data_IF_640602162910
#
_entry.id   IF_640602162910
#
_cell.length_a   1.000
_cell.length_b   1.000
_cell.length_c   1.000
_cell.angle_alpha   90.00
_cell.angle_beta   90.00
_cell.angle_gamma   90.00
#
_symmetry.space_group_name_H-M   'P 1'
#
loop_
_entity.id
_entity.type
_entity.pdbx_description
1 polymer ?
#
# COMPACT_ATOMS: atom_id res chain seq x y z
N UNK A 1 -15.43 -22.73 4.05
CA UNK A 1 -15.55 -21.14 3.69
C UNK A 1 -14.61 -20.36 3.09
N UNK A 2 -14.46 -20.13 2.03
CA UNK A 2 -13.03 -19.51 1.54
C UNK A 2 -12.53 -18.06 2.56
N UNK A 3 -11.65 -17.54 2.84
CA UNK A 3 -11.40 -16.66 3.86
C UNK A 3 -11.03 -15.71 2.93
N UNK A 4 -11.69 -15.26 1.59
CA UNK A 4 -11.80 -14.08 0.51
C UNK A 4 -11.12 -12.90 1.50
N UNK A 5 -10.64 -12.43 1.16
CA UNK A 5 -10.22 -10.72 1.44
C UNK A 5 -10.52 -10.33 0.16
N UNK A 6 -11.86 -9.33 0.96
CA UNK A 6 -12.31 -8.38 -0.33
C UNK A 6 -10.98 -7.41 -0.96
N UNK A 7 -10.80 -7.08 -2.04
CA UNK A 7 -9.83 -6.29 -2.62
C UNK A 7 -10.41 -5.42 -3.28
N UNK A 8 -10.31 -3.90 -3.04
CA UNK A 8 -11.16 -2.99 -3.25
C UNK A 8 -9.10 -1.91 -4.03
N UNK A 9 -9.21 -1.48 -5.11
CA UNK A 9 -8.43 -0.79 -6.26
C UNK A 9 -9.01 0.37 -5.76
N UNK A 10 -7.80 1.35 -5.08
CA UNK A 10 -7.98 2.89 -4.83
C UNK A 10 -7.89 3.92 -5.71
N UNK A 11 -7.33 3.79 -6.28
CA UNK A 11 -6.81 4.71 -7.89
C UNK A 11 -8.21 4.95 -8.57
N UNK A 12 -8.28 6.36 -8.96
CA UNK A 12 -9.12 6.80 -9.72
C UNK A 12 -9.38 6.46 -11.67
N UNK A 13 -9.30 5.20 -12.09
CA UNK A 13 -8.89 5.09 -13.06
C UNK A 13 -9.20 6.35 -14.29
N UNK A 14 -10.33 6.48 -14.43
CA UNK A 14 -10.91 7.57 -15.09
C UNK A 14 -9.96 8.75 -15.06
N UNK A 15 -9.93 9.72 -14.08
CA UNK A 15 -8.71 10.59 -13.51
C UNK A 15 -7.30 10.54 -14.45
N UNK A 16 -6.74 9.08 -13.60
CA UNK A 16 -5.71 8.57 -14.52
C UNK A 16 -5.49 8.74 -15.79
N UNK A 17 -6.76 8.18 -16.14
CA UNK A 17 -6.46 7.81 -17.99
C UNK A 17 -6.11 9.48 -18.40
N UNK A 18 -7.28 10.11 -17.82
CA UNK A 18 -7.28 12.20 -18.55
C UNK A 18 -5.88 12.71 -18.14
N UNK A 19 -5.29 12.04 -17.59
CA UNK A 19 -3.68 13.21 -17.14
C UNK A 19 -2.52 12.73 -17.35
N UNK A 20 -2.39 11.34 -17.99
CA UNK A 20 -1.15 10.58 -18.44
C UNK A 20 -0.48 11.36 -19.58
N UNK A 21 -1.33 11.64 -20.35
CA UNK A 21 -0.77 12.66 -21.92
C UNK A 21 0.35 13.48 -21.30
N UNK A 22 -0.60 14.38 -19.79
CA UNK A 22 0.30 15.55 -19.49
C UNK A 22 1.61 15.74 -18.58
N UNK A 23 1.31 14.67 -17.60
CA UNK A 23 2.28 14.02 -16.69
C UNK A 23 2.81 12.38 -16.90
N UNK A 24 4.08 12.52 -16.31
CA UNK A 24 4.68 10.88 -16.70
C UNK A 24 4.45 10.35 -15.28
N UNK A 25 4.30 10.73 -13.82
CA UNK A 25 4.28 10.14 -12.97
C UNK A 25 3.02 10.88 -11.94
N UNK A 26 3.05 9.84 -11.29
CA UNK A 26 2.09 9.92 -10.15
C UNK A 26 2.64 9.85 -8.74
N UNK A 27 3.04 10.77 -7.62
CA UNK A 27 3.55 10.95 -6.14
C UNK A 27 2.10 10.46 -5.20
N UNK A 28 2.67 9.53 -4.71
CA UNK A 28 1.50 9.14 -3.63
C UNK A 28 1.98 9.16 -2.32
N UNK A 29 1.47 10.73 -1.56
CA UNK A 29 1.60 11.29 0.05
C UNK A 29 1.16 10.61 0.89
N UNK A 30 -0.28 10.57 0.31
CA UNK A 30 -0.78 9.89 2.07
C UNK A 30 -2.04 9.25 1.02
N UNK A 31 -2.65 8.18 1.87
CA UNK A 31 -3.79 7.26 1.86
C UNK A 31 -4.56 7.10 3.17
N UNK A 32 -6.19 8.08 3.12
CA UNK A 32 -6.41 7.91 4.53
C UNK A 32 -7.43 6.89 4.17
N UNK A 33 -8.28 6.00 5.01
CA UNK A 33 -9.26 5.07 5.11
C UNK A 33 -9.86 4.98 6.29
N UNK A 34 -11.02 4.69 6.25
CA UNK A 34 -11.81 4.11 7.42
C UNK A 34 -12.67 3.00 7.15
N UNK A 35 -12.78 2.38 7.88
CA UNK A 35 -13.63 1.10 7.44
C UNK A 35 -14.83 1.27 9.08
N UNK A 36 -15.95 1.61 8.04
CA UNK A 36 -17.16 1.86 9.16
C UNK A 36 -18.25 0.66 8.95
N UNK A 37 -18.42 0.19 10.39
CA UNK A 37 -19.41 -1.14 10.66
C UNK A 37 -20.94 -0.30 10.07
N UNK A 38 -21.66 -1.53 9.05
CA UNK A 38 -22.83 -1.04 8.99
C UNK A 38 -23.96 -2.16 9.52
N UNK A 39 -23.29 -2.57 11.08
CA UNK A 39 -24.39 -3.22 11.91
C UNK A 39 -23.92 -2.42 13.31
N UNK A 40 -24.80 -3.10 14.76
CA UNK A 40 -24.99 -2.21 16.05
C UNK A 40 -23.71 -2.39 16.41
N UNK A 41 -23.40 -1.17 17.20
CA UNK A 41 -21.89 -1.29 17.54
C UNK A 41 -22.34 -2.66 19.21
N UNK A 42 -20.83 -3.33 19.60
CA UNK A 42 -21.14 -3.85 20.64
C UNK A 42 -20.88 -5.65 20.11
N UNK A 43 -20.65 -6.01 18.42
CA UNK A 43 -20.27 -7.09 18.08
C UNK A 43 -18.83 -7.06 17.54
N UNK A 44 -18.46 -8.41 18.58
CA UNK A 44 -16.69 -8.68 18.91
C UNK A 44 -16.98 -9.12 16.95
N UNK A 45 -16.22 -8.29 16.42
CA UNK A 45 -16.11 -8.25 14.64
C UNK A 45 -14.50 -8.01 14.81
N UNK A 46 -13.80 -8.80 15.13
CA UNK A 46 -11.79 -8.80 14.40
C UNK A 46 -11.78 -8.04 13.17
N UNK A 47 -11.29 -7.67 12.37
CA UNK A 47 -11.14 -7.23 11.38
C UNK A 47 -9.50 -6.93 10.90
N UNK A 48 -9.08 -7.26 9.75
CA UNK A 48 -7.93 -6.69 9.81
C UNK A 48 -7.87 -5.92 7.94
N UNK A 49 -6.84 -5.22 8.13
CA UNK A 49 -7.05 -3.97 6.91
C UNK A 49 -5.58 -4.00 6.42
N UNK A 50 -4.87 -4.52 5.18
CA UNK A 50 -3.78 -4.13 4.62
C UNK A 50 -3.90 -3.33 3.28
N UNK A 51 -3.33 -2.42 3.47
CA UNK A 51 -2.94 -1.32 2.14
C UNK A 51 -2.30 -1.52 1.52
N UNK A 52 -1.84 -1.88 0.28
CA UNK A 52 -0.83 -2.91 -0.80
C UNK A 52 -0.72 -2.15 -2.04
N UNK A 53 0.89 -2.71 -2.47
CA UNK A 53 1.07 -2.20 -3.73
C UNK A 53 1.35 -3.82 -4.19
N UNK A 54 0.01 -4.29 -4.96
CA UNK A 54 -0.25 -5.80 -5.82
C UNK A 54 0.34 -5.71 -6.89
N UNK A 55 0.93 -4.76 -7.25
CA UNK A 55 2.37 -5.18 -8.11
C UNK A 55 3.00 -5.76 -7.91
N UNK A 56 4.10 -6.10 -6.60
CA UNK A 56 4.31 -6.96 -5.72
C UNK A 56 3.80 -8.37 -5.68
N UNK A 57 4.48 -9.29 -5.57
CA UNK A 57 3.50 -11.02 -5.93
C UNK A 57 3.83 -11.33 -4.39
N UNK A 58 4.83 -10.50 -3.73
CA UNK A 58 5.55 -10.83 -2.44
C UNK A 58 4.27 -10.28 -1.43
N UNK A 59 3.30 -11.16 -0.51
CA UNK A 59 2.65 -10.19 0.49
C UNK A 59 3.55 -9.31 1.13
N UNK A 60 4.20 -9.77 1.65
CA UNK A 60 4.96 -8.45 2.67
C UNK A 60 6.03 -7.79 2.23
N UNK A 61 6.30 -7.86 0.54
CA UNK A 61 6.75 -6.73 -0.15
C UNK A 61 5.41 -5.96 -0.43
N UNK A 62 4.67 -5.60 -1.20
CA UNK A 62 3.35 -5.59 -1.65
C UNK A 62 2.59 -4.54 0.11
N UNK A 63 3.06 -4.79 1.09
CA UNK A 63 2.64 -3.59 2.17
C UNK A 63 2.99 -2.73 1.82
N UNK A 64 1.85 -1.64 2.08
CA UNK A 64 1.81 -0.51 2.42
C UNK A 64 1.69 0.09 3.56
N UNK A 65 0.87 -0.64 4.35
CA UNK A 65 0.36 -0.35 6.01
C UNK A 65 -0.80 -1.25 5.89
N UNK A 66 -0.59 -1.50 7.31
CA UNK A 66 -1.70 -2.73 8.21
C UNK A 66 -2.07 -2.60 8.91
N UNK A 67 -3.34 -3.01 9.23
CA UNK A 67 -4.42 -2.50 10.53
C UNK A 67 -4.72 -3.97 11.08
N UNK A 68 -4.74 -4.48 12.40
CA UNK A 68 -5.44 -5.87 12.97
C UNK A 68 -6.29 -4.65 14.22
N UNK A 69 -7.58 -4.37 14.68
CA UNK A 69 -8.52 -3.92 15.43
C UNK A 69 -9.46 -4.92 15.76
N UNK A 70 -10.85 -4.40 15.85
CA UNK A 70 -11.62 -4.67 16.36
C UNK A 70 -12.95 -3.60 16.10
N UNK A 71 -14.12 -3.94 15.70
CA UNK A 71 -15.34 -2.89 15.17
C UNK A 71 -16.31 -2.89 16.17
N UNK A 72 -16.04 -3.71 17.80
CA UNK A 72 -16.91 -3.50 18.39
C UNK A 72 -17.45 -2.10 19.35
N UNK A 73 -16.13 -1.40 19.23
CA UNK A 73 -16.08 -0.22 19.54
C UNK A 73 -16.06 0.83 18.55
N UNK A 74 -16.71 0.63 17.13
CA UNK A 74 -17.14 1.15 16.14
C UNK A 74 -15.92 1.44 15.09
N UNK A 75 -16.15 2.47 14.35
CA UNK A 75 -15.16 2.65 12.97
C UNK A 75 -13.54 2.36 13.16
N UNK A 76 -13.01 2.08 12.09
CA UNK A 76 -11.38 2.58 12.18
C UNK A 76 -11.01 2.84 11.57
N UNK A 77 -10.09 3.91 11.99
CA UNK A 77 -9.47 4.92 10.88
C UNK A 77 -7.73 4.54 10.97
N UNK A 78 -7.15 4.78 9.74
CA UNK A 78 -6.03 4.80 9.67
C UNK A 78 -5.44 5.34 8.53
N UNK A 79 -4.25 5.56 9.08
CA UNK A 79 -3.33 7.02 7.55
C UNK A 79 -2.29 5.80 7.17
N UNK A 80 -1.62 6.23 6.01
CA UNK A 80 -0.75 5.97 5.69
C UNK A 80 0.09 6.92 4.56
N UNK A 81 1.31 6.70 5.02
CA UNK A 81 2.02 7.93 4.04
C UNK A 81 3.73 7.14 3.12
N UNK A 82 2.41 6.50 2.18
CA UNK A 82 3.69 5.68 1.35
C UNK A 82 5.48 5.99 0.62
N UNK A 83 5.09 7.37 1.01
CA UNK A 83 5.62 8.01 -0.64
C UNK A 83 6.20 7.43 -1.86
N UNK A 84 4.77 7.02 -2.23
CA UNK A 84 5.21 6.25 -3.18
C UNK A 84 5.34 6.98 -4.42
N UNK A 85 6.16 6.86 -5.42
CA UNK A 85 6.05 7.18 -6.83
C UNK A 85 6.12 6.39 -7.98
N UNK A 86 5.53 6.57 -8.95
CA UNK A 86 4.88 5.38 -9.84
C UNK A 86 5.20 6.01 -11.12
N UNK A 87 5.06 5.48 -12.74
CA UNK A 87 4.68 5.69 -13.61
C UNK A 87 2.93 6.03 -13.97
N UNK A 88 2.67 6.79 -14.44
CA UNK A 88 1.39 6.75 -15.35
C UNK A 88 1.16 6.08 -16.20
N UNK A 89 2.31 5.14 -16.95
CA UNK A 89 2.75 4.33 -18.08
C UNK A 89 2.66 3.00 -17.71
N UNK A 90 2.87 2.85 -16.48
CA UNK A 90 2.98 1.35 -16.13
C UNK A 90 1.21 0.49 -15.83
N UNK A 91 1.85 -0.43 -17.11
CA UNK A 91 0.39 -1.76 -17.05
C UNK A 91 0.00 -1.70 -16.02
N UNK A 92 0.35 -2.32 -14.62
CA UNK A 92 0.20 -2.60 -13.65
C UNK A 92 -0.70 -1.03 -12.48
N UNK A 93 -0.83 0.20 -13.10
CA UNK A 93 -0.70 1.35 -12.30
C UNK A 93 -1.78 0.84 -11.32
N UNK A 94 -3.40 0.50 -11.63
CA UNK A 94 -4.19 0.22 -11.18
C UNK A 94 -4.10 -0.80 -9.68
N UNK A 95 -2.73 -1.45 -10.19
CA UNK A 95 -2.64 -2.57 -8.41
C UNK A 95 -1.77 -1.82 -7.32
N UNK A 96 -1.46 -0.15 -8.03
CA UNK A 96 -0.60 0.33 -6.97
C UNK A 96 -0.99 0.27 -5.71
N UNK A 97 -1.85 1.09 -5.38
CA UNK A 97 -2.78 1.17 -4.23
C UNK A 97 -4.43 0.18 -4.04
N UNK A 98 -3.93 -1.08 -3.60
CA UNK A 98 -5.16 -1.23 -3.12
C UNK A 98 -5.68 -1.66 -1.53
N UNK A 99 -6.33 -1.65 -0.74
CA UNK A 99 -7.50 -2.21 0.41
C UNK A 99 -7.74 -3.65 0.10
N UNK A 100 -7.06 -4.21 0.99
CA UNK A 100 -7.41 -5.86 1.51
C UNK A 100 -8.20 -5.65 2.33
N UNK A 101 -9.57 -6.03 2.68
CA UNK A 101 -10.59 -5.90 3.82
C UNK A 101 -10.77 -7.70 4.35
N UNK A 102 -10.79 -7.78 5.53
CA UNK A 102 -10.87 -8.91 5.84
C UNK A 102 -11.79 -8.98 7.24
N UNK A 103 -12.21 -9.86 7.81
CA UNK A 103 -13.45 -9.88 8.87
C UNK A 103 -13.61 -11.37 9.69
N UNK A 104 -13.93 -12.12 10.38
CA UNK A 104 -13.96 -13.01 11.32
C UNK A 104 -15.46 -12.88 12.21
N UNK A 105 -16.42 -13.99 12.19
CA UNK A 105 -16.87 -13.71 13.68
C UNK A 105 -18.40 -12.93 13.01
N UNK A 106 -18.61 -13.38 12.10
CA UNK A 106 -19.72 -12.09 10.83
C UNK A 106 -20.69 -13.40 10.11
N UNK A 107 -21.91 -13.68 10.67
CA UNK A 107 -22.65 -14.51 10.00
C UNK A 107 -23.79 -13.50 9.44
N UNK A 108 -24.03 -13.34 8.42
CA UNK A 108 -24.78 -12.36 7.34
C UNK A 108 -25.36 -13.20 6.45
N UNK A 109 -26.72 -13.34 6.22
CA UNK A 109 -27.74 -13.48 4.80
C UNK A 109 -26.37 -12.97 3.48
N UNK A 110 -26.80 -13.77 2.41
CA UNK A 110 -26.11 -13.83 0.87
C UNK A 110 -26.28 -12.17 0.89
N UNK A 111 -25.04 -11.50 -0.08
CA UNK A 111 -25.47 -10.34 -0.40
C UNK A 111 -25.40 -8.90 0.82
N UNK A 112 -25.38 -9.59 1.87
CA UNK A 112 -25.51 -8.29 3.13
C UNK A 112 -23.54 -7.93 3.01
N UNK A 113 -23.92 -6.32 3.05
CA UNK A 113 -22.91 -5.43 2.98
C UNK A 113 -22.73 -5.23 4.94
N UNK A 114 -21.30 -6.07 5.16
CA UNK A 114 -21.18 -5.81 6.51
C UNK A 114 -20.49 -4.23 7.24
N UNK A 115 -19.88 -4.04 5.78
CA UNK A 115 -19.44 -2.80 5.95
C UNK A 115 -19.13 -1.66 4.83
N UNK A 116 -18.76 -0.45 5.63
CA UNK A 116 -18.62 0.41 3.91
C UNK A 116 -17.46 0.96 4.54
N UNK A 117 -16.47 1.35 3.05
CA UNK A 117 -14.82 2.07 3.52
C UNK A 117 -15.30 2.99 2.40
N UNK A 118 -14.38 4.05 3.25
CA UNK A 118 -14.68 5.33 2.79
C UNK A 118 -13.03 5.30 2.76
N UNK A 119 -12.39 6.63 1.51
CA UNK A 119 -10.86 6.61 1.51
C UNK A 119 -10.64 8.36 0.86
N UNK A 120 -9.51 8.37 1.36
CA UNK A 120 -8.66 9.91 0.75
C UNK A 120 -7.60 9.88 0.25
N UNK A 121 -7.28 9.55 -0.95
CA UNK A 121 -5.86 10.10 -1.90
C UNK A 121 -5.16 11.38 -1.66
N UNK A 122 -4.49 11.84 -1.35
CA UNK A 122 -3.42 12.70 -1.61
C UNK A 122 -2.48 12.36 -2.48
N UNK A 123 -2.75 12.82 -3.73
CA UNK A 123 -0.94 12.60 -4.35
C UNK A 123 -1.14 13.98 -5.48
N UNK A 124 0.18 13.58 -6.06
CA UNK A 124 1.07 15.05 -7.10
C UNK A 124 1.14 14.55 -8.07
N UNK A 125 0.63 15.49 -9.74
CA UNK A 125 1.28 15.05 -10.99
C UNK A 125 2.32 15.07 -10.80
N UNK A 126 3.41 14.43 -11.97
CA UNK A 126 4.87 14.96 -12.07
C UNK A 126 5.29 14.71 -13.01
N UNK A 127 6.00 15.42 -14.08
CA UNK A 127 6.55 15.53 -15.07
C UNK A 127 8.72 14.91 -15.37
N UNK A 128 8.82 14.58 -13.70
CA UNK A 128 9.92 14.53 -13.84
C UNK A 128 9.63 13.28 -12.53
N UNK A 129 11.13 12.43 -12.40
CA UNK A 129 10.75 11.41 -11.14
C UNK A 129 11.65 11.86 -9.51
N UNK A 130 11.78 13.36 -9.77
CA UNK A 130 12.63 13.77 -8.54
C UNK A 130 11.44 13.81 -7.41
N UNK A 131 12.11 13.09 -6.11
CA UNK A 131 11.03 12.75 -5.12
C UNK A 131 11.03 13.97 -4.50
N UNK A 132 9.40 14.72 -4.15
CA UNK A 132 9.36 15.96 -3.29
C UNK A 132 9.98 15.83 -2.38
N UNK A 133 10.79 16.36 -2.00
CA UNK A 133 11.33 16.34 -0.03
C UNK A 133 9.90 16.53 0.67
N UNK A 134 9.64 14.96 1.46
CA UNK A 134 8.49 14.80 2.05
C UNK A 134 8.66 15.29 3.50
N UNK A 135 7.68 15.93 4.00
CA UNK A 135 7.69 16.07 6.21
C UNK A 135 6.89 14.93 6.36
N UNK A 136 6.94 14.15 7.20
CA UNK A 136 6.84 13.35 7.75
C UNK A 136 5.74 11.83 7.53
N UNK A 137 6.99 11.65 6.42
CA UNK A 137 6.98 10.01 5.91
C UNK A 137 6.60 9.07 6.70
N UNK A 138 5.56 7.86 6.73
CA UNK A 138 5.61 6.84 7.62
C UNK A 138 6.80 6.47 7.80
N UNK A 139 7.67 5.68 8.80
CA UNK A 139 8.51 5.01 9.37
C UNK A 139 8.03 3.48 8.32
N UNK A 140 8.83 3.24 7.66
CA UNK A 140 8.60 1.63 6.96
C UNK A 140 8.81 0.68 8.29
N UNK A 141 7.28 -0.30 8.19
CA UNK A 141 7.02 -1.83 9.17
C UNK A 141 6.36 -0.70 9.68
N UNK A 142 5.76 -0.01 9.85
CA UNK A 142 4.97 0.76 10.95
C UNK A 142 3.33 1.64 10.35
N UNK A 143 2.50 1.11 10.73
CA UNK A 143 1.26 1.78 10.51
C UNK A 143 0.40 2.64 11.74
N UNK A 144 0.25 3.91 11.54
CA UNK A 144 -0.17 4.58 12.42
C UNK A 144 -1.89 4.48 12.59
N UNK A 145 -2.56 3.72 13.37
CA UNK A 145 -3.84 3.59 13.60
C UNK A 145 -4.19 4.46 14.47
N UNK A 146 -5.86 4.73 14.06
CA UNK A 146 -6.23 6.00 14.66
C UNK A 146 -7.62 5.51 15.01
N UNK A 147 -8.05 5.33 16.95
CA UNK A 147 -8.32 4.40 17.52
C UNK A 147 -9.77 5.37 18.03
N UNK A 148 -10.87 5.26 18.27
CA UNK A 148 -11.82 5.71 18.84
C UNK A 148 -11.54 5.56 20.08
N UNK A 149 -11.30 6.55 21.19
CA UNK A 149 -11.65 7.01 22.42
C UNK A 149 -12.79 6.58 22.91
N UNK A 150 -13.31 5.57 23.60
CA UNK A 150 -15.07 5.77 24.11
C UNK A 150 -15.10 6.61 25.34
N UNK A 151 -14.66 6.09 26.55
CA UNK A 151 -14.27 6.90 27.42
C UNK A 151 -14.28 8.58 27.19
N UNK A 152 -13.39 8.74 26.43
CA UNK A 152 -13.28 10.20 26.08
C UNK A 152 -13.67 10.19 24.82
N UNK A 153 -14.84 10.30 24.52
CA UNK A 153 -16.04 10.33 23.33
C UNK A 153 -15.70 11.50 21.96
N UNK A 154 -14.41 12.56 22.06
CA UNK A 154 -13.76 13.38 21.20
C UNK A 154 -12.24 13.31 20.83
N UNK A 155 -11.79 12.08 21.53
CA UNK A 155 -10.06 11.62 21.77
C UNK A 155 -9.58 10.79 20.18
N UNK A 156 -9.00 10.39 19.04
CA UNK A 156 -8.57 9.33 18.54
C UNK A 156 -7.04 9.27 19.43
N UNK A 157 -6.96 8.07 19.67
CA UNK A 157 -5.45 7.59 20.25
C UNK A 157 -4.61 7.80 19.04
N UNK A 158 -3.41 7.70 18.69
CA UNK A 158 -2.68 7.28 17.52
C UNK A 158 -2.00 6.27 18.45
N UNK A 159 -1.93 5.15 17.62
CA UNK A 159 -1.00 3.76 17.52
C UNK A 159 -0.11 3.05 16.54
N UNK A 160 0.85 3.46 16.91
CA UNK A 160 1.89 2.96 16.29
C UNK A 160 1.71 1.19 15.77
N UNK A 161 1.57 0.31 15.05
CA UNK A 161 1.27 -0.83 14.37
C UNK A 161 2.57 -1.45 14.16
N UNK A 162 3.27 -2.33 14.71
CA UNK A 162 4.84 -2.81 13.75
C UNK A 162 4.00 -3.77 13.06
N UNK A 163 4.53 -3.97 11.69
CA UNK A 163 4.43 -4.96 10.83
C UNK A 163 4.83 -6.21 10.93
N UNK A 164 5.55 -6.16 11.88
CA UNK A 164 6.29 -8.18 12.23
C UNK A 164 5.93 -8.32 13.03
N UNK A 165 5.17 -7.89 13.90
CA UNK A 165 4.19 -8.45 15.47
C UNK A 165 2.64 -8.91 14.53
N UNK A 166 2.34 -7.88 13.23
CA UNK A 166 1.12 -8.41 12.84
C UNK A 166 1.32 -9.25 12.20
N UNK A 167 2.28 -9.50 11.37
CA UNK A 167 2.28 -10.93 10.30
C UNK A 167 2.99 -11.88 10.86
N UNK A 168 4.05 -11.76 11.69
CA UNK A 168 4.02 -13.00 12.73
C UNK A 168 3.00 -13.59 13.73
N UNK A 169 2.25 -12.67 14.06
CA UNK A 169 0.67 -13.15 15.26
C UNK A 169 -0.50 -13.43 14.02
N UNK A 170 -0.31 -13.13 12.85
CA UNK A 170 -1.46 -13.19 11.93
C UNK A 170 -2.28 -14.55 11.96
N UNK A 171 -3.01 -14.34 13.21
CA UNK A 171 -3.96 -15.41 13.32
C UNK A 171 -4.63 -16.02 12.01
N UNK A 172 -4.34 -15.43 10.83
CA UNK A 172 -4.62 -15.14 9.76
C UNK A 172 -3.61 -15.53 9.01
N UNK A 173 -3.65 -17.08 8.61
CA UNK A 173 -2.54 -17.70 7.39
C UNK A 173 -2.79 -16.81 6.33
N UNK A 174 -1.87 -15.43 5.85
CA UNK A 174 -1.49 -15.03 4.91
C UNK A 174 -1.25 -15.79 3.70
N UNK A 175 -2.20 -16.55 2.74
CA UNK A 175 -2.25 -17.05 1.66
C UNK A 175 -1.20 -16.57 0.67
N UNK A 176 -0.29 -17.01 0.20
CA UNK A 176 0.46 -15.94 -1.11
C UNK A 176 1.84 -16.48 -0.78
N UNK A 177 2.41 -16.40 0.18
CA UNK A 177 4.09 -16.58 0.61
C UNK A 177 4.49 -17.81 -0.20
N UNK A 178 4.65 -17.57 -1.30
CA UNK A 178 5.51 -18.25 -2.07
C UNK A 178 7.28 -17.79 -1.59
N UNK A 179 7.81 -18.82 -0.93
CA UNK A 179 9.27 -18.78 -0.53
C UNK A 179 9.91 -18.46 -1.84
N UNK A 180 11.55 -17.88 -1.56
CA UNK A 180 12.33 -17.40 -2.62
C UNK A 180 12.67 -18.97 -3.15
N UNK A 181 12.58 -19.10 -4.54
CA UNK A 181 13.44 -19.96 -4.63
C UNK A 181 14.79 -19.81 -5.03
N UNK A 182 15.43 -20.28 -4.56
CA UNK A 182 17.19 -20.11 -4.05
C UNK A 182 17.77 -20.30 -5.41
N UNK A 183 17.81 -19.05 -5.74
CA UNK A 183 18.70 -19.82 -7.45
C UNK A 183 19.98 -20.51 -6.78
N UNK A 184 20.30 -21.45 -6.89
CA UNK A 184 21.66 -22.36 -6.74
C UNK A 184 23.00 -21.24 -7.57
N UNK A 185 23.17 -20.53 -7.52
CA UNK A 185 24.17 -20.03 -8.26
C UNK A 185 25.59 -21.19 -8.42
N UNK A 186 25.63 -21.44 -9.44
CA UNK A 186 26.44 -22.63 -10.29
C UNK A 186 27.24 -21.17 -11.02
N UNK A 187 28.87 -21.27 -10.44
CA UNK A 187 29.40 -20.46 -10.56
C UNK A 187 29.54 -20.09 -11.87
N UNK A 188 29.38 -19.06 -12.77
CA UNK A 188 29.60 -18.96 -13.96
C UNK A 188 30.80 -19.13 -14.47
N UNK A 189 31.31 -19.74 -15.75
CA UNK A 189 32.49 -20.15 -16.80
C UNK A 189 32.57 -19.25 -17.38
N UNK A 190 33.08 -18.37 -17.88
CA UNK A 190 33.62 -17.01 -18.41
C UNK A 190 33.72 -17.85 -19.82
N UNK A 191 33.09 -17.95 -20.86
CA UNK A 191 33.52 -18.07 -22.36
C UNK A 191 34.25 -16.15 -22.40
N UNK A 192 35.66 -16.65 -22.72
CA UNK A 192 36.19 -15.31 -23.50
C UNK A 192 35.68 -14.67 -24.67
N UNK A 193 35.45 -13.83 -24.29
CA UNK A 193 34.83 -12.55 -25.31
C UNK A 193 35.99 -11.53 -25.45
N UNK A 194 36.16 -10.95 -26.82
CA UNK A 194 37.28 -9.85 -27.09
C UNK A 194 36.97 -8.78 -26.67
N UNK A 195 37.74 -7.85 -26.38
CA UNK A 195 38.03 -6.86 -26.07
C UNK A 195 37.75 -5.72 -27.39
N UNK A 196 36.39 -5.59 -27.35
CA UNK A 196 36.21 -4.25 -28.47
C UNK A 196 36.26 -2.62 -27.92
N UNK A 197 37.36 -1.82 -27.97
CA UNK A 197 37.26 -0.56 -27.35
C UNK A 197 36.87 0.40 -28.41
N UNK A 198 35.67 1.45 -27.87
CA UNK A 198 35.18 2.07 -28.57
C UNK A 198 35.35 3.40 -27.63
N UNK A 199 35.87 4.54 -27.77
CA UNK A 199 36.43 5.42 -26.71
C UNK A 199 35.00 6.53 -26.45
N UNK A 200 34.99 6.89 -25.43
CA UNK A 200 34.27 7.80 -25.04
C UNK A 200 34.83 9.23 -25.13
N UNK A 201 34.55 10.13 -25.63
CA UNK A 201 35.19 11.74 -25.76
C UNK A 201 34.23 12.48 -24.81
N UNK A 202 34.64 13.19 -24.37
CA UNK A 202 34.00 13.88 -22.98
C UNK A 202 33.71 15.52 -24.09
N UNK A 203 32.51 15.71 -23.87
CA UNK A 203 32.71 17.37 -23.97
C UNK A 203 31.44 18.10 -22.69
N UNK A 204 32.25 18.73 -21.85
CA UNK A 204 31.42 19.48 -21.00
C UNK A 204 30.99 20.69 -21.70
N UNK A 205 30.18 21.40 -21.70
CA UNK A 205 29.57 22.55 -21.66
C UNK A 205 28.52 23.57 -20.88
N UNK A 206 29.18 24.12 -19.98
CA UNK A 206 27.84 25.00 -19.02
C UNK A 206 27.06 26.21 -20.29
N UNK A 207 26.29 26.50 -19.55
CA UNK A 207 25.99 28.01 -19.61
C UNK A 207 24.31 28.07 -19.10
N UNK A 208 23.89 28.72 -17.66
CA UNK A 208 23.18 29.82 -16.94
C UNK A 208 21.82 29.81 -17.71
N UNK A 209 20.92 30.12 -16.56
CA UNK A 209 19.78 30.14 -17.66
C UNK A 209 18.68 31.61 -17.99
N UNK A 210 17.63 31.65 -18.57
CA UNK A 210 16.68 32.46 -18.03
C UNK A 210 15.27 31.93 -17.71
#
# INVERSE_FOLDING_TARGET
>A
MKDEFTAIKLLPEETLFRVKEKFKYLHIRCVQVALKPLFREGLDVPVYLALRDKRHLRFTHSLLGIVQSNLEQGPVYFNCRPNLTVSLHDKNIMDTISLDVHSQGLELKDGSLPFAVSYRIYFKLMHTNLSPKELGVSPKGYTMLMEVNVEKSSMTIPRNLNWDELTKNSVWKLQGETTPIKRISEKPQLPNFLMETSKFNSIQESLIPK
#
